data_IF_224860659532
#
_entry.id   IF_224860659532
#
_cell.length_a   1.000
_cell.length_b   1.000
_cell.length_c   1.000
_cell.angle_alpha   90.00
_cell.angle_beta   90.00
_cell.angle_gamma   90.00
#
_symmetry.space_group_name_H-M   'P 1'
#
loop_
_entity.id
_entity.type
_entity.pdbx_description
1 polymer ?
#
# COMPACT_ATOMS: atom_id res chain seq x y z
N UNK A 1 41.86 5.04 14.70
CA UNK A 1 41.86 4.77 13.67
C UNK A 1 41.58 3.14 13.61
N UNK A 2 41.99 2.21 13.70
CA UNK A 2 42.10 0.82 13.28
C UNK A 2 40.47 0.74 13.79
N UNK A 3 39.53 1.14 14.84
CA UNK A 3 38.41 0.56 15.17
C UNK A 3 37.51 1.43 13.93
N UNK A 4 37.80 2.35 13.17
CA UNK A 4 36.83 2.82 12.62
C UNK A 4 36.46 2.31 10.85
N UNK A 5 37.73 1.60 11.00
CA UNK A 5 37.70 0.90 9.75
C UNK A 5 37.06 -0.67 9.28
N UNK A 6 37.03 -1.04 10.67
CA UNK A 6 36.25 -2.37 11.20
C UNK A 6 34.61 -2.29 10.86
N UNK A 7 33.99 -1.07 11.33
CA UNK A 7 32.94 -1.14 11.40
C UNK A 7 32.34 -0.24 9.88
N UNK A 8 32.98 -0.12 9.38
CA UNK A 8 33.07 0.53 7.58
C UNK A 8 32.68 -0.76 6.79
N UNK A 9 33.45 -1.74 6.86
CA UNK A 9 33.97 -3.09 6.06
C UNK A 9 32.28 -3.63 6.87
N UNK A 10 32.15 -3.79 8.12
CA UNK A 10 30.98 -4.52 8.02
C UNK A 10 29.69 -3.82 7.85
N UNK A 11 29.66 -2.04 7.75
CA UNK A 11 28.26 -2.07 6.78
C UNK A 11 28.20 -2.52 5.59
N UNK A 12 29.29 -2.58 4.99
CA UNK A 12 29.34 -2.82 3.71
C UNK A 12 28.80 -4.09 3.43
N UNK A 13 29.08 -5.11 4.13
CA UNK A 13 28.53 -6.28 4.07
C UNK A 13 26.83 -6.67 4.14
N UNK A 14 26.47 -5.52 4.71
CA UNK A 14 24.89 -5.63 4.66
C UNK A 14 24.13 -5.08 3.49
N UNK A 15 24.34 -4.47 2.79
CA UNK A 15 23.77 -4.11 1.84
C UNK A 15 23.62 -4.94 0.00
N UNK A 16 24.25 -6.15 0.42
CA UNK A 16 24.62 -7.05 -1.28
C UNK A 16 23.17 -7.88 -0.80
N UNK A 17 22.06 -7.67 0.34
CA UNK A 17 20.97 -8.57 0.31
C UNK A 17 19.70 -8.49 -0.36
N UNK A 18 19.20 -7.29 -0.25
CA UNK A 18 19.06 -6.75 -1.36
C UNK A 18 17.99 -6.41 -2.95
N UNK A 19 19.42 -7.14 -3.62
CA UNK A 19 19.03 -6.98 -4.93
C UNK A 19 18.88 -8.74 -4.93
N UNK A 20 19.19 -9.79 -4.18
CA UNK A 20 19.24 -10.98 -5.15
C UNK A 20 17.47 -11.28 -5.10
N UNK A 21 16.53 -10.77 -4.09
CA UNK A 21 15.02 -11.26 -4.08
C UNK A 21 14.57 -11.03 -5.48
N UNK A 22 15.04 -9.51 -6.30
CA UNK A 22 14.47 -9.14 -7.22
C UNK A 22 14.68 -9.60 -8.46
N UNK A 23 15.98 -10.62 -8.28
CA UNK A 23 16.23 -11.68 -10.02
C UNK A 23 15.54 -12.67 -10.03
N UNK A 24 15.14 -13.29 -8.95
CA UNK A 24 14.94 -15.10 -9.11
C UNK A 24 13.94 -15.32 -8.51
N UNK A 25 12.70 -14.42 -8.01
CA UNK A 25 11.57 -14.77 -7.20
C UNK A 25 10.37 -13.90 -8.22
N UNK A 26 8.80 -14.61 -8.30
CA UNK A 26 7.76 -14.41 -8.64
C UNK A 26 7.19 -12.98 -7.55
N UNK A 27 7.23 -12.08 -7.14
CA UNK A 27 6.62 -11.34 -5.95
C UNK A 27 5.51 -11.31 -6.13
N UNK A 28 4.43 -11.60 -5.33
CA UNK A 28 3.37 -11.41 -5.36
C UNK A 28 2.79 -10.63 -4.24
N UNK A 29 2.59 -9.56 -4.01
CA UNK A 29 2.07 -8.51 -2.87
C UNK A 29 0.55 -8.47 -2.92
N UNK A 30 -0.48 -8.58 -1.93
CA UNK A 30 -1.59 -8.55 -2.27
C UNK A 30 -2.14 -7.76 -0.63
N UNK A 31 -2.62 -6.92 -0.85
CA UNK A 31 -3.10 -5.91 0.14
C UNK A 31 -4.91 -6.06 0.29
N UNK A 32 -5.32 -6.15 1.27
CA UNK A 32 -6.41 -6.00 1.18
C UNK A 32 -7.26 -4.90 2.16
N UNK A 33 -7.96 -4.33 1.75
CA UNK A 33 -9.03 -3.26 2.20
C UNK A 33 -10.43 -3.88 2.65
N UNK A 34 -10.52 -3.36 3.90
CA UNK A 34 -12.32 -3.91 4.26
C UNK A 34 -12.75 -2.25 4.45
N UNK A 35 -13.96 -1.97 3.69
CA UNK A 35 -14.79 -0.42 4.00
C UNK A 35 -15.97 -0.88 4.38
N UNK A 36 -16.93 -0.15 4.77
CA UNK A 36 -18.32 -0.82 5.46
C UNK A 36 -19.19 -1.35 4.41
N UNK A 37 -18.80 -0.77 2.75
CA UNK A 37 -19.63 -1.71 1.93
C UNK A 37 -19.12 -2.52 0.94
N UNK A 38 -17.51 -2.64 0.78
CA UNK A 38 -17.12 -3.40 0.33
C UNK A 38 -15.41 -4.39 0.88
N UNK A 39 -15.11 -5.30 0.33
CA UNK A 39 -13.52 -5.63 0.66
C UNK A 39 -12.86 -5.33 -1.09
N UNK A 40 -11.67 -4.71 -1.26
CA UNK A 40 -11.05 -4.13 -1.72
C UNK A 40 -9.57 -5.07 -2.00
N UNK A 41 -9.22 -6.04 -3.25
CA UNK A 41 -8.26 -6.53 -3.24
C UNK A 41 -7.32 -6.01 -3.98
N UNK A 42 -5.86 -5.62 -3.73
CA UNK A 42 -4.81 -5.33 -4.67
C UNK A 42 -4.41 -5.74 -4.79
N UNK A 43 -3.89 -6.62 -5.99
CA UNK A 43 -2.58 -7.61 -6.01
C UNK A 43 -1.63 -6.69 -6.93
N UNK A 44 -0.17 -7.12 -6.36
CA UNK A 44 0.87 -6.56 -7.30
C UNK A 44 1.62 -7.86 -7.50
N UNK A 45 1.81 -7.81 -9.07
CA UNK A 45 2.56 -8.99 -9.16
C UNK A 45 4.02 -8.20 -10.03
N UNK A 46 5.23 -8.66 -9.57
CA UNK A 46 6.49 -7.92 -10.10
C UNK A 46 7.19 -9.41 -10.15
N UNK A 47 7.37 -9.88 -11.58
CA UNK A 47 8.05 -10.87 -12.12
C UNK A 47 9.99 -10.59 -11.78
N UNK A 48 10.64 -11.70 -11.03
CA UNK A 48 11.89 -11.20 -10.69
C UNK A 48 12.26 -11.37 -12.75
N UNK A 49 13.91 -10.58 -13.10
CA UNK A 49 14.46 -10.70 -14.15
C UNK A 49 14.39 -11.88 -14.80
N UNK A 50 15.13 -13.15 -13.88
CA UNK A 50 14.73 -14.73 -14.30
C UNK A 50 13.56 -15.20 -14.56
N UNK A 51 12.70 -14.74 -13.59
CA UNK A 51 11.11 -15.42 -14.04
C UNK A 51 10.50 -14.57 -15.29
N UNK A 52 11.11 -13.43 -15.60
CA UNK A 52 9.85 -13.00 -17.08
C UNK A 52 9.92 -13.96 -18.20
N UNK A 53 11.14 -14.71 -18.72
CA UNK A 53 10.55 -15.80 -19.10
C UNK A 53 9.41 -16.62 -19.37
N UNK A 54 9.31 -17.03 -17.32
CA UNK A 54 8.21 -17.91 -17.46
C UNK A 54 7.01 -17.15 -17.29
N UNK A 55 6.73 -16.44 -16.94
CA UNK A 55 5.87 -15.14 -16.84
C UNK A 55 5.31 -14.89 -18.29
N UNK A 56 6.78 -14.52 -19.15
CA UNK A 56 6.14 -14.55 -21.18
C UNK A 56 5.37 -15.58 -21.75
N UNK A 57 5.97 -16.97 -21.02
CA UNK A 57 5.37 -18.11 -21.60
C UNK A 57 4.19 -18.43 -21.03
N UNK A 58 3.55 -17.65 -20.31
CA UNK A 58 2.01 -17.81 -19.89
C UNK A 58 1.01 -16.73 -19.81
N UNK A 59 1.97 -15.69 -20.89
CA UNK A 59 1.05 -14.57 -21.29
C UNK A 59 0.78 -14.32 -22.50
N UNK A 60 2.07 -14.13 -23.07
CA UNK A 60 2.26 -14.21 -24.63
C UNK A 60 1.52 -15.54 -25.23
N UNK A 61 0.46 -15.78 -25.79
CA UNK A 61 0.10 -16.30 -26.20
C UNK A 61 0.34 -17.21 -27.79
N UNK A 62 0.34 -15.70 -28.65
CA UNK A 62 0.80 -15.39 -29.69
C UNK A 62 2.26 -16.26 -29.71
N UNK A 63 3.21 -16.20 -28.76
CA UNK A 63 4.22 -16.32 -29.15
C UNK A 63 5.48 -15.11 -29.72
N UNK A 64 4.95 -13.89 -30.11
CA UNK A 64 5.35 -12.41 -30.94
C UNK A 64 6.16 -11.80 -29.94
N UNK A 65 6.70 -12.39 -28.57
CA UNK A 65 7.80 -11.65 -27.86
C UNK A 65 7.11 -10.28 -27.74
N UNK A 66 5.70 -9.62 -27.52
CA UNK A 66 5.29 -8.85 -26.87
C UNK A 66 4.41 -9.40 -26.07
N UNK A 67 3.27 -8.14 -25.59
CA UNK A 67 1.74 -8.24 -24.66
C UNK A 67 1.01 -7.65 -24.90
N UNK A 68 -0.08 -8.18 -26.37
CA UNK A 68 -1.08 -7.66 -26.27
C UNK A 68 -2.12 -6.78 -25.29
N UNK A 69 -2.94 -6.15 -25.62
CA UNK A 69 -4.53 -5.63 -24.64
C UNK A 69 -5.16 -7.03 -24.28
N UNK A 70 -5.14 -7.80 -25.75
CA UNK A 70 -6.03 -9.12 -25.60
C UNK A 70 -5.49 -10.02 -24.34
N UNK A 71 -4.19 -10.38 -24.52
CA UNK A 71 -3.25 -10.98 -23.30
C UNK A 71 -3.38 -10.24 -22.19
N UNK A 72 -3.35 -9.43 -21.87
CA UNK A 72 -3.23 -8.47 -20.55
C UNK A 72 -4.58 -8.87 -20.16
N UNK A 73 -5.47 -8.64 -20.78
CA UNK A 73 -6.79 -9.24 -20.03
C UNK A 73 -7.29 -10.57 -19.88
N UNK A 74 -6.61 -11.41 -20.51
CA UNK A 74 -6.40 -12.97 -20.84
C UNK A 74 -5.90 -13.24 -19.05
N UNK A 75 -4.45 -12.81 -19.19
CA UNK A 75 -3.76 -12.88 -18.10
C UNK A 75 -4.79 -12.24 -16.43
N UNK A 76 -5.07 -11.07 -16.58
CA UNK A 76 -5.94 -10.71 -15.71
C UNK A 76 -7.36 -11.51 -15.18
N UNK A 77 -8.14 -12.28 -16.12
CA UNK A 77 -8.75 -13.01 -15.87
C UNK A 77 -8.57 -14.31 -14.84
N UNK A 78 -7.24 -14.58 -15.33
CA UNK A 78 -6.42 -16.20 -15.05
C UNK A 78 -6.50 -15.54 -13.55
N UNK A 79 -5.80 -14.74 -13.32
CA UNK A 79 -4.75 -14.28 -11.78
C UNK A 79 -6.52 -14.26 -11.14
N UNK A 80 -7.43 -13.31 -11.77
CA UNK A 80 -8.89 -13.28 -10.48
C UNK A 80 -9.14 -14.93 -10.41
N UNK A 81 -9.60 -15.86 -11.37
CA UNK A 81 -9.87 -17.04 -11.25
C UNK A 81 -9.18 -18.09 -10.15
N UNK A 82 -7.82 -17.91 -9.82
CA UNK A 82 -6.69 -18.38 -8.94
C UNK A 82 -6.61 -17.64 -7.62
N UNK A 83 -7.43 -16.64 -7.51
CA UNK A 83 -8.01 -16.27 -6.32
C UNK A 83 -8.95 -16.31 -5.34
N UNK A 84 -9.22 -16.51 -4.18
CA UNK A 84 -10.56 -16.46 -3.53
C UNK A 84 -10.26 -15.69 -2.72
N UNK A 85 -11.97 -14.84 -2.40
CA UNK A 85 -12.32 -14.90 -1.45
C UNK A 85 -13.47 -15.26 -0.86
N UNK A 86 -13.04 -15.15 0.26
CA UNK A 86 -14.36 -15.83 1.75
C UNK A 86 -14.82 -15.04 2.46
N UNK A 87 -16.13 -14.55 2.52
CA UNK A 87 -16.67 -13.66 3.80
C UNK A 87 -17.47 -14.61 4.75
N UNK A 88 -16.99 -14.85 6.20
CA UNK A 88 -17.86 -15.88 7.11
C UNK A 88 -18.12 -17.12 6.29
N UNK A 89 -16.67 -17.88 5.71
CA UNK A 89 -16.97 -19.30 5.28
C UNK A 89 -17.57 -19.24 3.63
N UNK A 90 -17.76 -18.06 3.64
CA UNK A 90 -19.12 -17.92 2.32
C UNK A 90 -18.04 -17.55 1.17
N UNK A 91 -17.75 -18.49 -0.70
CA UNK A 91 -17.22 -17.50 -1.45
C UNK A 91 -17.79 -16.10 -1.73
N UNK A 92 -17.28 -15.05 -1.87
CA UNK A 92 -17.67 -13.93 -2.29
C UNK A 92 -16.88 -13.37 -3.83
N UNK A 93 -17.92 -13.37 -4.66
CA UNK A 93 -17.25 -13.09 -5.68
C UNK A 93 -16.19 -11.86 -6.10
N UNK A 94 -15.38 -12.18 -6.62
CA UNK A 94 -14.14 -10.90 -6.86
C UNK A 94 -14.43 -10.47 -8.29
N UNK A 95 -15.12 -8.72 -8.28
CA UNK A 95 -15.03 -8.65 -9.98
C UNK A 95 -13.93 -7.39 -10.23
N UNK A 96 -13.22 -7.51 -11.55
CA UNK A 96 -12.48 -6.27 -11.91
C UNK A 96 -12.65 -4.91 -11.83
N UNK A 97 -11.92 -4.08 -10.91
CA UNK A 97 -12.04 -2.64 -11.14
C UNK A 97 -11.07 -2.04 -12.09
N UNK A 98 -9.56 -2.17 -12.32
CA UNK A 98 -8.89 -1.89 -12.32
C UNK A 98 -7.51 -2.81 -12.94
N UNK A 99 -6.85 -2.48 -13.87
CA UNK A 99 -5.90 -3.44 -14.37
C UNK A 99 -4.71 -2.45 -14.50
N UNK A 100 -3.37 -2.55 -14.29
CA UNK A 100 -2.25 -1.61 -15.12
C UNK A 100 -0.94 -2.67 -15.42
N UNK A 101 -0.56 -2.66 -16.49
CA UNK A 101 0.52 -3.44 -16.95
C UNK A 101 2.08 -2.32 -16.95
N UNK A 102 2.72 -2.57 -16.50
CA UNK A 102 4.42 -1.45 -17.04
C UNK A 102 4.83 -2.00 -18.71
N UNK A 103 5.58 -1.01 -19.05
CA UNK A 103 6.29 -1.39 -20.08
C UNK A 103 7.09 -2.61 -19.85
N UNK A 104 7.81 -3.61 -21.09
CA UNK A 104 7.92 -4.66 -21.12
C UNK A 104 9.20 -4.66 -20.92
N UNK A 105 10.20 -3.39 -21.44
CA UNK A 105 11.31 -2.95 -21.31
C UNK A 105 11.65 -2.50 -18.91
N UNK A 106 10.46 -2.11 -18.62
CA UNK A 106 10.47 -2.17 -17.31
C UNK A 106 10.92 -3.79 -16.26
N UNK A 107 9.99 -4.88 -16.94
CA UNK A 107 9.97 -5.69 -16.59
C UNK A 107 11.36 -6.36 -16.31
N UNK A 108 11.63 -6.59 -17.91
CA UNK A 108 13.12 -6.95 -17.86
C UNK A 108 14.18 -6.47 -17.47
N UNK A 109 14.36 -5.24 -16.39
CA UNK A 109 15.06 -4.87 -15.61
C UNK A 109 14.88 -5.03 -14.16
N UNK A 110 13.39 -6.03 -14.04
CA UNK A 110 12.88 -6.34 -12.59
C UNK A 110 12.50 -5.22 -12.26
N UNK A 111 11.68 -4.16 -12.61
CA UNK A 111 11.44 -2.79 -12.17
C UNK A 111 9.84 -2.38 -12.56
N UNK A 112 9.19 -3.73 -13.33
CA UNK A 112 7.97 -3.64 -13.52
C UNK A 112 6.84 -4.07 -12.72
N UNK A 113 6.03 -3.34 -12.52
CA UNK A 113 4.91 -3.95 -11.47
C UNK A 113 3.51 -3.97 -12.40
N UNK A 114 2.78 -5.65 -12.40
CA UNK A 114 1.33 -5.37 -12.68
C UNK A 114 0.53 -5.35 -11.93
N UNK A 115 -0.39 -3.97 -11.82
CA UNK A 115 -1.75 -3.93 -10.93
C UNK A 115 -2.28 -4.69 -11.02
N UNK A 116 -3.00 -4.83 -10.00
CA UNK A 116 -4.69 -5.39 -10.57
C UNK A 116 -5.54 -4.90 -9.28
N UNK A 117 -6.77 -4.44 -9.31
CA UNK A 117 -7.37 -4.36 -8.72
C UNK A 117 -9.19 -4.97 -8.97
N UNK A 118 -9.54 -5.70 -7.72
CA UNK A 118 -10.67 -6.24 -7.04
C UNK A 118 -11.25 -6.02 -6.38
N UNK A 119 -13.04 -6.55 -6.32
CA UNK A 119 -13.84 -5.66 -5.29
C UNK A 119 -14.94 -6.89 -5.03
N UNK A 120 -15.28 -7.12 -3.80
CA UNK A 120 -16.18 -7.96 -3.76
C UNK A 120 -17.07 -7.23 -2.47
N UNK A 121 -18.43 -7.64 -2.57
CA UNK A 121 -19.65 -6.95 -1.92
C UNK A 121 -19.11 -7.50 -0.48
N UNK A 122 -19.16 -6.86 0.53
CA UNK A 122 -18.38 -6.87 2.27
C UNK A 122 -19.89 -7.24 2.73
N UNK A 123 -20.41 -8.50 3.20
CA UNK A 123 -21.47 -9.18 3.85
C UNK A 123 -20.81 -10.17 5.08
N UNK A 124 -20.34 -9.54 6.53
CA UNK A 124 -20.01 -10.39 7.31
C UNK A 124 -18.77 -9.92 8.20
N UNK A 125 -18.02 -10.21 8.81
CA UNK A 125 -16.61 -9.94 9.72
C UNK A 125 -15.85 -11.09 10.12
N UNK A 126 -15.24 -12.08 9.33
CA UNK A 126 -14.52 -12.95 9.12
C UNK A 126 -14.02 -12.81 8.08
N UNK A 127 -12.96 -12.95 7.37
CA UNK A 127 -12.52 -13.00 5.73
C UNK A 127 -11.16 -13.73 5.95
N UNK A 128 -11.25 -14.98 4.54
CA UNK A 128 -10.29 -15.56 4.55
C UNK A 128 -10.04 -15.02 3.13
N UNK A 129 -8.67 -14.98 2.59
CA UNK A 129 -8.19 -14.65 1.54
C UNK A 129 -7.38 -15.55 1.03
N UNK A 130 -7.42 -16.38 -0.11
CA UNK A 130 -6.07 -17.34 -0.50
C UNK A 130 -5.58 -16.66 -1.99
N UNK A 131 -4.46 -16.61 -2.65
CA UNK A 131 -3.78 -16.32 -3.73
C UNK A 131 -3.13 -17.81 -3.99
N UNK A 132 -3.52 -18.53 -5.13
CA UNK A 132 -3.34 -19.82 -5.86
C UNK A 132 -2.73 -19.89 -7.28
N UNK A 133 -1.98 -18.47 -7.76
CA UNK A 133 -1.35 -18.11 -8.79
C UNK A 133 0.04 -18.47 -9.06
N UNK A 134 0.31 -19.28 -9.35
CA UNK A 134 1.99 -19.71 -9.97
C UNK A 134 2.39 -19.87 -8.91
N UNK A 135 2.14 -21.01 -7.64
CA UNK A 135 2.70 -21.17 -6.81
C UNK A 135 4.08 -21.76 -6.87
N UNK A 136 4.43 -22.56 -7.45
CA UNK A 136 6.00 -23.40 -7.83
C UNK A 136 6.70 -22.16 -8.01
N UNK A 137 6.54 -20.65 -8.40
CA UNK A 137 7.86 -19.93 -8.63
C UNK A 137 7.46 -18.48 -7.87
N UNK A 138 6.62 -18.61 -6.68
CA UNK A 138 5.97 -17.10 -6.11
C UNK A 138 6.56 -17.02 -4.93
N UNK A 139 6.87 -15.95 -4.83
CA UNK A 139 7.27 -15.46 -3.28
C UNK A 139 5.89 -14.49 -3.13
N UNK A 140 5.09 -15.23 -1.60
CA UNK A 140 3.79 -14.23 -1.47
C UNK A 140 3.99 -13.41 0.15
N UNK A 141 3.34 -12.43 -0.45
CA UNK A 141 3.24 -11.14 1.23
C UNK A 141 1.20 -10.87 0.97
N UNK A 142 0.48 -11.13 1.94
CA UNK A 142 -0.30 -10.78 2.24
C UNK A 142 -0.70 -10.13 3.16
N UNK A 143 -1.15 -8.39 3.57
CA UNK A 143 -1.73 -7.65 4.80
C UNK A 143 -3.11 -7.05 4.26
N UNK A 144 -3.34 -7.19 6.06
CA UNK A 144 -4.83 -6.27 5.10
C UNK A 144 -4.53 -4.97 6.17
N UNK A 145 -4.97 -3.91 5.12
CA UNK A 145 -4.20 -2.57 5.26
C UNK A 145 -5.92 -2.49 6.49
N UNK A 146 -6.25 -1.63 7.32
CA UNK A 146 -6.65 -1.07 8.62
C UNK A 146 -6.10 0.61 8.54
N UNK A 147 -7.09 1.45 8.02
CA UNK A 147 -6.51 2.88 8.15
C UNK A 147 -7.88 3.41 9.55
N UNK A 148 -6.79 3.86 10.43
CA UNK A 148 -7.42 4.60 11.50
C UNK A 148 -8.74 5.72 11.28
N UNK A 149 -8.68 6.61 10.03
CA UNK A 149 -9.57 6.72 9.89
C UNK A 149 -10.82 6.19 9.34
N UNK A 150 -11.01 5.07 8.83
CA UNK A 150 -12.18 4.12 8.42
C UNK A 150 -13.19 3.12 10.21
N UNK A 151 -12.07 3.71 10.89
CA UNK A 151 -12.81 2.93 12.01
C UNK A 151 -12.90 1.07 12.32
N UNK A 152 -11.78 0.94 11.27
CA UNK A 152 -11.90 -0.65 11.13
C UNK A 152 -11.08 -1.44 12.14
N UNK A 153 -11.50 -1.94 12.62
CA UNK A 153 -10.60 -2.56 13.76
C UNK A 153 -10.51 -4.19 13.59
N UNK A 154 -9.43 -4.39 13.04
CA UNK A 154 -8.93 -5.79 13.00
C UNK A 154 -7.99 -6.67 14.32
N UNK A 155 -8.94 -7.79 14.60
CA UNK A 155 -9.08 -8.23 16.12
C UNK A 155 -8.05 -9.56 15.92
N UNK A 156 -8.31 -10.64 14.93
CA UNK A 156 -7.57 -11.74 14.78
C UNK A 156 -7.16 -11.46 13.24
N UNK A 157 -5.75 -12.06 13.04
CA UNK A 157 -5.17 -12.34 11.86
C UNK A 157 -4.18 -13.50 11.87
N UNK A 158 -4.69 -14.30 10.88
CA UNK A 158 -3.22 -15.55 10.79
C UNK A 158 -3.18 -15.34 9.24
N UNK A 159 -1.82 -15.89 9.40
CA UNK A 159 -1.44 -16.47 7.70
C UNK A 159 -0.64 -17.62 7.74
N UNK A 160 -1.02 -18.17 6.64
CA UNK A 160 0.02 -19.63 6.42
C UNK A 160 1.31 -19.34 6.39
N UNK A 161 2.36 -20.19 6.04
CA UNK A 161 3.72 -20.03 6.52
C UNK A 161 4.20 -19.61 5.09
N UNK A 162 3.46 -20.20 3.96
CA UNK A 162 3.91 -19.41 2.71
C UNK A 162 3.50 -17.91 2.35
N UNK A 163 2.70 -17.45 3.27
CA UNK A 163 2.18 -16.00 3.07
C UNK A 163 1.11 -15.79 2.05
N UNK A 164 0.64 -16.45 1.47
CA UNK A 164 -0.21 -16.58 0.41
C UNK A 164 -1.69 -16.79 0.54
N UNK A 165 -2.02 -17.10 1.73
CA UNK A 165 -3.29 -16.68 2.55
C UNK A 165 -3.52 -16.08 4.03
N UNK A 166 -4.77 -15.44 4.22
CA UNK A 166 -4.56 -14.70 5.33
C UNK A 166 -6.09 -14.68 5.79
N UNK A 167 -6.31 -15.25 6.92
CA UNK A 167 -7.77 -15.20 7.70
C UNK A 167 -7.81 -13.76 8.96
N UNK A 168 -8.64 -12.70 8.73
CA UNK A 168 -8.96 -11.68 10.11
C UNK A 168 -10.01 -11.67 10.08
N UNK A 169 -10.42 -11.62 11.46
CA UNK A 169 -12.01 -10.59 12.08
C UNK A 169 -12.10 -9.75 12.30
N UNK A 170 -12.88 -8.74 11.88
CA UNK A 170 -12.99 -7.04 11.83
C UNK A 170 -14.08 -6.48 12.23
N UNK A 171 -14.38 -5.55 12.91
CA UNK A 171 -15.15 -5.15 13.29
C UNK A 171 -15.03 -3.41 13.17
N UNK A 172 -16.15 -2.52 12.85
CA UNK A 172 -16.27 -1.08 12.45
C UNK A 172 -16.78 -1.04 13.84
N UNK A 173 -15.91 -0.11 14.42
CA UNK A 173 -16.14 1.45 15.66
C UNK A 173 -16.70 2.03 14.85
N UNK A 174 -18.21 2.28 15.32
CA UNK A 174 -18.83 3.62 15.29
C UNK A 174 -17.87 4.92 15.92
N UNK A 175 -17.08 5.55 14.66
CA UNK A 175 -16.44 6.49 15.04
C UNK A 175 -17.02 7.47 16.03
N UNK A 176 -16.91 7.49 17.51
CA UNK A 176 -16.46 7.92 18.20
C UNK A 176 -15.53 8.89 18.32
N UNK A 177 -15.19 10.42 17.70
CA UNK A 177 -13.96 10.97 18.31
C UNK A 177 -13.49 10.99 19.71
N UNK A 178 -12.74 10.46 20.35
CA UNK A 178 -12.63 9.96 21.86
C UNK A 178 -12.88 11.95 22.32
N UNK A 179 -13.62 11.86 23.40
CA UNK A 179 -14.16 13.49 23.96
C UNK A 179 -12.90 14.39 23.90
N UNK A 180 -11.82 13.35 24.63
CA UNK A 180 -10.23 14.16 24.63
C UNK A 180 -9.86 14.93 23.95
N UNK A 181 -10.16 14.34 22.76
CA UNK A 181 -9.40 15.30 21.41
C UNK A 181 -9.95 16.26 21.09
N UNK A 182 -11.80 16.17 21.16
CA UNK A 182 -12.53 17.67 20.69
C UNK A 182 -11.68 18.76 22.55
N UNK A 183 -11.57 17.86 23.81
CA UNK A 183 -10.85 18.89 24.43
C UNK A 183 -9.48 19.33 23.93
N UNK A 184 -9.04 18.41 23.67
CA UNK A 184 -7.25 18.87 23.15
C UNK A 184 -7.27 20.05 22.11
N UNK A 185 -8.47 19.88 20.98
CA UNK A 185 -8.65 21.12 20.23
C UNK A 185 -8.84 22.44 20.59
N UNK A 186 -9.88 22.11 21.88
CA UNK A 186 -10.73 23.59 21.95
C UNK A 186 -9.81 24.06 23.05
N UNK A 187 -8.80 23.38 23.77
CA UNK A 187 -7.25 24.17 24.63
C UNK A 187 -6.60 24.36 23.69
N UNK A 188 -5.97 24.12 22.35
CA UNK A 188 -5.50 24.69 21.49
C UNK A 188 -5.62 25.76 20.47
N UNK A 189 -7.14 26.13 20.46
CA UNK A 189 -7.75 27.19 19.88
C UNK A 189 -7.96 28.29 21.09
N UNK A 190 -8.33 28.28 22.48
CA UNK A 190 -8.17 29.06 23.34
C UNK A 190 -6.57 29.80 23.43
N UNK A 191 -5.69 28.59 23.47
CA UNK A 191 -4.18 29.18 23.54
C UNK A 191 -3.79 30.18 22.58
N UNK A 192 -4.23 29.94 21.25
CA UNK A 192 -3.89 30.50 20.19
C UNK A 192 -4.35 31.92 20.03
N UNK A 193 -5.89 31.97 20.71
CA UNK A 193 -6.62 33.31 20.80
C UNK A 193 -5.99 34.04 21.94
N UNK A 194 -5.70 33.52 22.81
CA UNK A 194 -5.09 34.10 24.01
C UNK A 194 -3.66 35.23 23.15
N UNK A 195 -3.15 34.14 22.31
CA UNK A 195 -2.04 34.40 21.66
C UNK A 195 -1.89 35.65 20.63
N UNK A 196 -3.13 35.56 20.13
CA UNK A 196 -3.31 36.64 19.11
C UNK A 196 -3.74 37.91 19.78
N UNK A 197 -4.52 37.69 21.00
CA UNK A 197 -5.00 38.88 21.87
C UNK A 197 -3.98 39.78 22.37
N UNK A 198 -3.14 38.54 23.13
CA UNK A 198 -1.84 39.03 23.67
C UNK A 198 -0.85 40.18 22.55
N UNK A 199 -0.48 39.35 21.26
CA UNK A 199 0.01 40.17 19.95
C UNK A 199 -0.15 41.41 20.14
N UNK A 200 -1.82 41.77 19.84
CA UNK A 200 -2.67 42.73 19.63
C UNK A 200 -2.39 43.85 20.44
N UNK A 201 -2.72 43.12 21.61
CA UNK A 201 -2.63 44.38 22.70
C UNK A 201 -0.77 45.32 23.02
N UNK A 202 -0.18 44.67 22.53
CA UNK A 202 1.43 44.64 22.95
C UNK A 202 1.92 45.12 21.41
N UNK A 203 1.51 44.98 20.40
CA UNK A 203 1.69 45.92 19.05
C UNK A 203 1.40 47.24 19.91
N UNK A 204 3.30 47.94 19.76
CA UNK A 204 3.28 49.07 19.55
C UNK A 204 3.15 49.96 18.87
N UNK A 205 2.54 51.40 18.50
CA UNK A 205 2.45 51.76 17.15
C UNK A 205 3.11 52.38 16.62
N UNK A 206 3.69 51.89 15.35
CA UNK A 206 5.10 52.77 14.41
C UNK A 206 4.49 54.10 14.54
N UNK A 207 5.87 54.70 14.73
CA UNK A 207 5.34 56.35 15.07
C UNK A 207 6.04 57.09 13.42
N UNK A 208 5.25 57.57 13.21
CA UNK A 208 4.98 57.94 11.79
C UNK A 208 6.36 58.74 11.44
N UNK A 209 7.46 59.02 10.83
CA UNK A 209 8.80 59.22 10.58
C UNK A 209 8.63 60.63 9.50
N UNK A 210 8.82 61.94 10.87
CA UNK A 210 8.74 63.38 10.14
C UNK A 210 9.75 63.32 8.91
N UNK A 211 9.07 63.40 7.73
CA UNK A 211 9.58 64.06 6.72
C UNK A 211 10.28 65.73 7.14
N UNK A 212 11.20 65.39 7.26
CA UNK A 212 11.76 67.20 7.20
C UNK A 212 12.66 67.37 5.88
N UNK A 213 11.38 68.29 5.16
CA UNK A 213 12.30 68.98 3.98
C UNK A 213 13.03 70.33 4.14
N UNK A 214 14.74 70.14 3.85
CA UNK A 214 15.43 71.29 3.84
C UNK A 214 15.72 71.97 2.60
N UNK A 215 14.72 72.93 2.38
CA UNK A 215 15.33 74.04 1.55
C UNK A 215 16.96 74.88 1.80
N UNK A 216 17.61 74.97 0.72
CA UNK A 216 18.10 76.25 0.22
C UNK A 216 19.65 75.17 -0.91
#
# INVERSE_FOLDING_TARGET
MRRMAAMAVLAMSLAGGATAHRLDEYLQATLIGVTPDAVEVEIRLTPGVAMLPVWMAVVDQDRDGRVSAEEERAYVRRVAREVELRVDGVPAPLSLIESSFPALEAMREGLGTIAIKLRAARRGHELRFENRHLPQVSAYLVNCLAAPSDGLVVRKQVRDEAQRSIEFAYSFSAGRVPESWLAGIGVLLLVRMAYVLYRTKHASPATPGGSQASSS
#
